data_IF_890239230372
#
_entry.id   IF_890239230372
#
_cell.length_a   1.000
_cell.length_b   1.000
_cell.length_c   1.000
_cell.angle_alpha   90.00
_cell.angle_beta   90.00
_cell.angle_gamma   90.00
#
_symmetry.space_group_name_H-M   'P 1'
#
loop_
_entity.id
_entity.type
_entity.pdbx_description
1 polymer ?
#
# COMPACT_ATOMS: atom_id res chain seq x y z
N UNK A 1 2.58 -14.86 -4.39
CA UNK A 1 1.68 -14.47 -5.55
C UNK A 1 1.43 -15.71 -6.62
N UNK A 2 2.86 -16.86 -6.33
CA UNK A 2 2.29 -17.73 -7.14
C UNK A 2 1.19 -18.60 -6.72
N UNK A 3 0.68 -18.72 -6.01
CA UNK A 3 -1.20 -19.14 -6.21
C UNK A 3 -1.74 -18.41 -6.68
N UNK A 4 -1.47 -17.27 -7.17
CA UNK A 4 -2.46 -16.65 -8.09
C UNK A 4 -1.61 -15.97 -9.31
N UNK A 5 -0.72 -16.99 -9.90
CA UNK A 5 0.14 -16.56 -11.24
C UNK A 5 0.55 -15.54 -11.34
N UNK A 6 1.20 -14.81 -10.38
CA UNK A 6 1.35 -13.43 -10.61
C UNK A 6 0.25 -12.32 -11.01
N UNK A 7 -1.05 -12.97 -10.96
CA UNK A 7 -2.33 -12.01 -11.07
C UNK A 7 -2.44 -11.14 -9.74
N UNK A 8 -2.14 -9.87 -10.05
CA UNK A 8 -2.28 -8.60 -8.91
C UNK A 8 -3.83 -8.39 -8.26
N UNK A 9 -4.43 -8.47 -9.02
CA UNK A 9 -5.91 -8.50 -8.79
C UNK A 9 -6.39 -9.74 -8.19
N UNK A 10 -6.22 -10.81 -8.66
CA UNK A 10 -7.08 -11.77 -8.15
C UNK A 10 -6.06 -11.82 -6.20
N UNK A 11 -4.84 -11.67 -6.68
CA UNK A 11 -4.17 -11.75 -4.84
C UNK A 11 -4.93 -10.59 -4.05
N UNK A 12 -5.47 -9.52 -4.22
CA UNK A 12 -6.29 -8.82 -3.67
C UNK A 12 -7.12 -8.87 -3.30
N UNK A 13 -8.20 -9.23 -4.50
CA UNK A 13 -9.66 -10.02 -4.07
C UNK A 13 -9.47 -11.06 -2.83
N UNK A 14 -7.95 -11.66 -2.48
CA UNK A 14 -8.35 -12.94 -2.10
C UNK A 14 -7.85 -12.21 -0.60
N UNK A 15 -7.90 -10.99 -0.58
CA UNK A 15 -7.20 -10.26 0.48
C UNK A 15 -5.62 -10.94 1.45
N UNK A 16 -4.67 -11.63 -0.06
CA UNK A 16 -3.37 -11.87 0.34
C UNK A 16 -2.49 -10.70 0.76
N UNK A 17 -1.59 -10.78 1.92
CA UNK A 17 -0.48 -10.01 1.68
C UNK A 17 0.31 -10.31 0.61
N UNK A 18 1.08 -9.68 -0.19
CA UNK A 18 2.17 -9.53 -1.09
C UNK A 18 3.44 -8.86 -1.21
N UNK A 19 4.47 -8.91 -1.68
CA UNK A 19 5.90 -8.53 -1.28
C UNK A 19 6.01 -8.48 -2.77
N UNK A 20 6.86 -9.39 -3.55
CA UNK A 20 7.65 -9.64 -4.88
C UNK A 20 6.63 -9.61 -5.59
N UNK A 21 6.38 -8.86 -6.38
CA UNK A 21 5.11 -9.18 -8.14
C UNK A 21 6.16 -8.10 -9.17
N UNK A 22 6.63 -9.03 -9.84
CA UNK A 22 7.25 -8.39 -11.08
C UNK A 22 5.79 -7.62 -12.19
N UNK A 23 5.59 -6.54 -11.90
CA UNK A 23 4.59 -5.74 -12.57
C UNK A 23 5.23 -4.37 -13.07
N UNK A 24 4.58 -3.98 -14.02
CA UNK A 24 4.08 -1.93 -13.97
C UNK A 24 3.05 -1.73 -13.20
N UNK A 25 3.80 -0.28 -12.90
CA UNK A 25 2.82 0.57 -11.95
C UNK A 25 1.04 0.80 -12.55
N UNK A 26 0.27 0.36 -11.77
CA UNK A 26 -0.91 0.68 -12.28
C UNK A 26 -1.32 1.89 -13.04
N UNK A 27 -1.48 1.99 -14.16
CA UNK A 27 -1.92 3.17 -15.52
C UNK A 27 -0.82 3.37 -15.79
N UNK A 28 0.67 2.97 -15.67
CA UNK A 28 1.67 3.78 -16.11
C UNK A 28 2.46 2.91 -16.81
N UNK A 29 2.48 2.60 -17.92
CA UNK A 29 3.42 1.26 -18.78
C UNK A 29 4.58 2.06 -18.97
N UNK A 30 5.63 0.86 -18.53
CA UNK A 30 7.09 1.61 -18.98
C UNK A 30 7.52 1.15 -17.13
N UNK A 31 7.07 1.74 -16.54
CA UNK A 31 7.26 1.29 -14.97
C UNK A 31 7.09 0.45 -14.19
N UNK A 32 8.30 0.26 -13.98
CA UNK A 32 8.07 -1.13 -12.96
C UNK A 32 7.49 -0.47 -11.37
N UNK A 33 6.48 -1.10 -10.54
CA UNK A 33 6.66 -0.97 -9.15
C UNK A 33 7.27 -1.27 -8.79
N UNK A 34 7.61 -0.89 -7.46
CA UNK A 34 8.76 -1.46 -6.39
C UNK A 34 8.69 -2.68 -5.89
N UNK A 35 7.31 -3.40 -6.04
CA UNK A 35 7.09 -4.93 -6.12
C UNK A 35 7.67 -5.60 -6.59
N UNK A 36 8.30 -4.89 -7.91
CA UNK A 36 9.43 -5.96 -8.64
C UNK A 36 11.14 -5.52 -8.36
N UNK A 37 10.80 -4.73 -7.54
CA UNK A 37 12.10 -5.08 -6.74
C UNK A 37 12.37 -5.55 -5.52
N UNK A 38 11.97 -6.27 -4.93
CA UNK A 38 11.67 -6.99 -3.13
C UNK A 38 11.51 -5.38 -2.25
N UNK A 39 10.91 -4.01 -2.54
CA UNK A 39 11.00 -3.12 -2.14
C UNK A 39 9.93 -2.85 -1.61
N UNK A 40 8.77 -3.26 -1.64
CA UNK A 40 6.96 -3.25 -1.48
C UNK A 40 6.43 -4.20 -0.67
N UNK A 41 5.50 -3.65 0.11
CA UNK A 41 4.56 -4.62 0.99
C UNK A 41 3.11 -4.41 0.65
N UNK A 42 2.22 -4.97 0.27
CA UNK A 42 0.81 -4.73 -0.07
C UNK A 42 0.40 -5.12 1.56
N UNK A 43 -0.43 -4.96 2.45
CA UNK A 43 -1.07 -5.54 3.61
C UNK A 43 -2.53 -5.49 3.42
N UNK A 44 -2.79 -7.03 3.37
CA UNK A 44 -4.42 -6.71 3.55
C UNK A 44 -5.43 -6.27 2.35
N UNK A 45 -4.78 -6.41 0.96
CA UNK A 45 -5.70 -5.39 -0.03
C UNK A 45 -7.11 -5.29 0.10
N UNK A 46 -7.85 -6.35 0.37
CA UNK A 46 -9.05 -5.94 0.36
C UNK A 46 -9.77 -4.90 1.51
N UNK A 47 -9.40 -5.12 2.48
CA UNK A 47 -9.27 -4.34 3.88
C UNK A 47 -8.60 -2.90 3.59
N UNK A 48 -7.75 -2.85 3.01
CA UNK A 48 -7.19 -1.58 2.59
C UNK A 48 -6.72 -1.51 1.39
N UNK A 49 -7.68 -0.90 0.71
CA UNK A 49 -7.52 -0.94 -1.12
C UNK A 49 -6.70 0.47 -1.03
N UNK A 50 -6.89 0.12 -2.64
CA UNK A 50 -5.79 1.46 -3.40
C UNK A 50 -6.75 2.25 -3.82
N UNK A 51 -7.02 3.37 -3.44
CA UNK A 51 -8.23 4.55 -4.19
C UNK A 51 -7.48 5.45 -5.09
N UNK A 52 -7.78 5.81 -6.16
CA UNK A 52 -7.84 7.32 -6.98
C UNK A 52 -8.87 7.84 -7.67
N UNK A 53 -9.16 8.98 -6.96
CA UNK A 53 -9.99 9.78 -7.63
C UNK A 53 -11.53 8.92 -7.24
N UNK A 54 -12.44 7.99 -8.39
CA UNK A 54 -13.17 6.98 -8.00
C UNK A 54 -13.52 5.87 -8.30
N UNK A 55 -12.21 5.68 -8.71
CA UNK A 55 -11.74 4.20 -8.60
C UNK A 55 -11.20 4.10 -7.34
N UNK A 56 -11.51 2.39 -7.01
CA UNK A 56 -11.19 1.52 -5.86
C UNK A 56 -10.91 0.17 -6.26
N UNK A 57 -9.63 0.05 -5.92
CA UNK A 57 -9.40 -1.53 -6.33
C UNK A 57 -8.78 -2.25 -4.74
N UNK A 58 -9.27 -3.59 -5.20
CA UNK A 58 -10.69 -4.00 -5.85
C UNK A 58 -11.86 -3.05 -5.80
N UNK A 59 -12.21 -3.16 -6.43
CA UNK A 59 -13.97 -2.53 -6.91
C UNK A 59 -14.57 -3.14 -5.35
N UNK A 60 -14.64 -4.31 -5.21
CA UNK A 60 -15.46 -5.35 -4.03
C UNK A 60 -14.92 -4.32 -2.69
N UNK A 61 -13.99 -4.10 -2.36
CA UNK A 61 -13.66 -2.95 -0.90
C UNK A 61 -13.99 -1.71 -0.58
N UNK A 62 -15.39 -1.38 -1.45
CA UNK A 62 -16.10 0.06 -1.10
C UNK A 62 -16.63 -0.06 0.20
N UNK A 63 -16.64 -0.87 0.66
CA UNK A 63 -17.63 -0.99 2.55
C UNK A 63 -16.21 -0.86 3.41
N UNK A 64 -14.69 -0.50 2.92
CA UNK A 64 -13.64 -0.68 3.96
C UNK A 64 -13.43 0.99 3.66
N UNK A 65 -14.15 1.63 2.73
CA UNK A 65 -13.45 2.85 2.74
C UNK A 65 -13.85 3.80 3.44
N UNK A 66 -15.29 3.65 4.48
CA UNK A 66 -16.06 4.27 4.89
C UNK A 66 -15.10 4.35 6.53
N UNK A 67 -15.28 5.66 6.53
CA UNK A 67 -14.01 5.60 8.44
C UNK A 67 -14.53 5.12 9.39
N UNK A 68 -16.11 5.20 9.36
CA UNK A 68 -16.66 4.17 10.56
C UNK A 68 -16.44 2.12 10.27
N UNK A 69 -15.69 2.28 9.22
CA UNK A 69 -15.74 0.68 9.28
C UNK A 69 -14.41 0.42 9.78
N UNK A 70 -14.05 -0.34 10.78
CA UNK A 70 -13.44 -0.86 11.87
C UNK A 70 -13.07 -2.27 11.61
N UNK A 71 -12.34 -3.08 10.63
CA UNK A 71 -12.27 -4.55 10.57
C UNK A 71 -10.50 -4.85 10.93
N UNK A 72 -10.62 -5.97 11.78
CA UNK A 72 -9.16 -6.47 11.87
C UNK A 72 -8.37 -6.16 10.40
N UNK A 73 -6.60 -6.33 10.87
CA UNK A 73 -6.05 -5.44 9.87
C UNK A 73 -5.94 -4.86 9.03
N UNK A 74 -6.93 -3.85 9.14
CA UNK A 74 -7.06 -2.81 8.84
C UNK A 74 -6.17 -1.67 9.12
N UNK A 75 -5.03 -0.81 7.97
CA UNK A 75 -4.19 0.14 8.87
C UNK A 75 -4.37 1.45 9.00
N UNK A 76 -4.44 1.83 9.69
CA UNK A 76 -4.71 3.81 10.53
C UNK A 76 -3.61 4.13 10.77
N UNK A 77 -3.58 5.14 10.21
CA UNK A 77 -2.20 6.37 11.02
C UNK A 77 -2.32 5.73 12.09
N UNK A 78 -1.15 6.34 12.86
CA UNK A 78 -0.83 6.07 14.08
C UNK A 78 -1.17 4.43 14.94
N UNK A 79 -1.13 3.72 13.64
CA UNK A 79 -1.41 2.27 14.49
C UNK A 79 0.15 1.47 14.26
N UNK A 80 0.02 0.82 15.38
CA UNK A 80 1.58 0.01 15.12
C UNK A 80 1.96 -0.08 13.71
N UNK A 81 1.62 -1.02 12.86
CA UNK A 81 2.21 -1.31 11.61
C UNK A 81 2.41 -0.20 11.42
N UNK A 82 1.58 0.80 11.02
CA UNK A 82 1.73 2.39 10.27
C UNK A 82 3.66 2.69 11.20
N UNK A 83 3.33 2.68 12.57
CA UNK A 83 4.41 3.60 13.12
C UNK A 83 5.73 2.43 12.63
N UNK A 84 5.88 1.26 12.90
CA UNK A 84 6.55 -0.02 12.61
C UNK A 84 7.38 0.32 11.62
N UNK A 85 6.76 0.32 10.41
CA UNK A 85 7.77 0.60 8.74
C UNK A 85 7.75 2.30 8.66
N UNK A 86 7.08 3.18 9.12
CA UNK A 86 7.79 4.64 9.29
C UNK A 86 9.02 4.51 10.11
N UNK A 87 9.37 4.23 11.12
CA UNK A 87 10.33 4.04 12.13
C UNK A 87 11.58 3.32 11.65
N UNK A 88 11.31 2.01 10.64
CA UNK A 88 12.13 1.98 9.53
C UNK A 88 12.33 2.22 8.53
N UNK A 89 11.90 3.86 8.30
CA UNK A 89 12.47 4.30 7.14
C UNK A 89 11.61 3.58 5.72
N UNK A 90 10.02 3.35 5.80
CA UNK A 90 9.00 2.72 4.29
C UNK A 90 8.39 4.24 4.65
N UNK A 91 7.80 4.45 3.27
CA UNK A 91 6.55 5.24 3.25
C UNK A 91 5.50 4.33 2.82
N UNK A 92 4.57 5.45 3.26
CA UNK A 92 3.13 4.37 3.69
C UNK A 92 2.09 5.19 2.19
N UNK A 93 1.54 4.40 1.54
CA UNK A 93 1.05 5.01 0.01
C UNK A 93 -0.52 5.34 0.57
N UNK A 94 -0.54 5.41 2.08
CA UNK A 94 -1.89 6.05 2.42
C UNK A 94 -1.79 7.82 2.71
N UNK A 95 -0.24 8.07 2.83
CA UNK A 95 -0.19 9.47 2.82
C UNK A 95 0.02 9.78 1.48
N UNK A 96 0.36 9.64 0.30
CA UNK A 96 0.50 10.23 -1.17
C UNK A 96 -0.49 10.80 -1.10
N UNK A 97 -0.26 11.91 -2.31
CA UNK A 97 -0.84 13.44 -2.18
C UNK A 97 -1.95 13.35 -3.57
N UNK A 98 -1.32 12.36 -4.44
CA UNK A 98 -2.18 12.13 -6.17
C UNK A 98 -3.24 10.81 -5.70
N UNK A 99 -3.12 9.82 -4.93
CA UNK A 99 -3.52 8.56 -4.91
C UNK A 99 -3.47 8.16 -3.75
N UNK A 100 -4.40 7.39 -2.96
CA UNK A 100 -4.25 6.34 -1.48
C UNK A 100 -4.17 5.52 -1.45
N UNK A 101 -2.95 4.89 -1.61
CA UNK A 101 -2.46 2.64 -1.63
C UNK A 101 -2.38 2.98 0.04
N UNK A 102 -3.38 2.19 0.80
CA UNK A 102 -3.39 2.30 1.91
C UNK A 102 -2.98 0.55 2.35
N UNK A 103 -2.76 -0.24 1.17
CA UNK A 103 -2.18 -1.41 1.81
C UNK A 103 -0.75 -1.30 1.78
N UNK A 104 -0.19 -0.41 0.86
CA UNK A 104 1.25 -0.36 0.08
C UNK A 104 2.15 0.18 1.08
N UNK A 105 3.31 -0.53 1.56
CA UNK A 105 4.61 0.18 1.90
C UNK A 105 5.17 0.18 1.08
N UNK A 106 6.78 1.27 0.83
CA UNK A 106 7.69 0.93 -0.04
C UNK A 106 9.07 1.51 0.31
N UNK A 107 9.94 1.23 0.38
CA UNK A 107 11.17 1.68 0.75
C UNK A 107 12.04 1.23 -0.50
N UNK A 108 12.40 2.84 -1.36
CA UNK A 108 13.28 2.94 -2.51
C UNK A 108 14.47 2.68 -1.96
N UNK A 109 15.66 2.90 -3.61
CA UNK A 109 17.19 2.94 -3.51
C UNK A 109 17.88 4.22 -3.05
N UNK A 110 18.67 3.69 -2.65
CA UNK A 110 19.77 4.74 -1.75
C UNK A 110 18.81 5.55 -1.13
N UNK A 111 17.98 5.29 -0.65
CA UNK A 111 17.41 5.76 0.80
C UNK A 111 16.35 6.70 0.06
N UNK A 112 15.59 7.08 -1.28
CA UNK A 112 15.16 7.65 -1.96
C UNK A 112 13.97 7.62 -1.32
N UNK A 113 12.70 8.77 -1.46
CA UNK A 113 11.70 8.97 -1.18
C UNK A 113 10.54 9.14 -2.05
N UNK A 114 9.27 8.59 -2.56
CA UNK A 114 8.65 8.88 -3.02
C UNK A 114 8.07 9.80 -3.64
N UNK A 115 8.39 11.18 -2.42
CA UNK A 115 7.89 12.42 -2.37
C UNK A 115 9.04 12.79 -1.73
N UNK A 116 10.23 13.96 -2.23
CA UNK A 116 11.68 14.19 -1.98
C UNK A 116 11.50 14.52 -0.60
N UNK A 117 10.38 15.69 -0.43
CA UNK A 117 10.07 16.72 0.81
C UNK A 117 9.69 15.63 2.76
N UNK A 118 9.44 13.97 2.00
CA UNK A 118 8.50 13.38 3.38
C UNK A 118 7.63 13.35 2.99
N UNK A 119 6.33 12.50 4.27
CA UNK A 119 5.25 12.83 4.97
C UNK A 119 5.54 13.64 5.87
N UNK A 120 4.16 13.84 6.28
CA UNK A 120 4.04 14.47 8.10
C UNK A 120 4.07 12.79 8.55
N UNK A 121 5.05 13.01 9.53
CA UNK A 121 5.53 11.97 10.76
C UNK A 121 4.36 11.76 11.42
N UNK A 122 4.06 10.30 11.93
CA UNK A 122 3.62 9.95 12.99
C UNK A 122 3.72 10.89 14.57
N UNK A 123 3.35 11.05 15.18
CA UNK A 123 3.39 11.80 16.45
C UNK A 123 3.79 10.09 17.60
N UNK A 124 5.27 10.33 17.20
CA UNK A 124 5.86 8.85 17.90
C UNK A 124 5.77 9.51 19.48
N UNK A 125 4.55 9.06 20.08
CA UNK A 125 4.72 9.43 22.08
C UNK A 125 5.35 8.00 22.07
N UNK A 126 6.47 8.19 22.75
CA UNK A 126 7.35 7.14 23.37
C UNK A 126 6.25 6.53 24.46
#
# INVERSE_FOLDING_TARGET
MDAFKGDDLAAMMANSTSVFNCREVTNHPGIFSQHSYGRAIDINPKINPYVARKLIIPHSSGQFMLKKTSSPGKIKKNSYIYKVFLRYGWDWGGNWYDVQDYQHFEKRSHSEKRNPYGYPKAKITS
#
